data_IF_763011690849
#
_entry.id   IF_763011690849
#
_cell.length_a   1.000
_cell.length_b   1.000
_cell.length_c   1.000
_cell.angle_alpha   90.00
_cell.angle_beta   90.00
_cell.angle_gamma   90.00
#
_symmetry.space_group_name_H-M   'P 1'
#
loop_
_entity.id
_entity.type
_entity.pdbx_description
1 polymer ?
#
# COMPACT_ATOMS: atom_id res chain seq x y z
N UNK A 1 -59.34 -60.09 -29.21
CA UNK A 1 -58.46 -60.81 -28.21
C UNK A 1 -56.92 -60.63 -28.14
N UNK A 2 -55.68 -60.17 -27.03
CA UNK A 2 -54.78 -60.39 -26.58
C UNK A 2 -53.88 -59.28 -28.19
N UNK A 3 -53.31 -58.42 -27.37
CA UNK A 3 -51.95 -57.69 -27.31
C UNK A 3 -51.40 -56.26 -26.87
N UNK A 4 -51.29 -56.09 -25.48
CA UNK A 4 -49.84 -55.68 -25.30
C UNK A 4 -49.30 -54.27 -26.26
N UNK A 5 -48.64 -53.41 -25.60
CA UNK A 5 -48.10 -52.86 -24.60
C UNK A 5 -47.47 -51.32 -24.16
N UNK A 6 -47.38 -50.62 -23.46
CA UNK A 6 -46.72 -49.82 -22.93
C UNK A 6 -45.20 -49.67 -24.08
N UNK A 7 -45.02 -48.30 -23.87
CA UNK A 7 -44.22 -46.73 -22.81
C UNK A 7 -44.25 -45.88 -22.99
N UNK A 8 -44.25 -44.63 -22.88
CA UNK A 8 -43.73 -43.72 -21.82
C UNK A 8 -43.64 -42.31 -21.78
N UNK A 9 -43.07 -41.91 -20.33
CA UNK A 9 -42.98 -40.42 -20.24
C UNK A 9 -41.35 -40.17 -20.24
N UNK A 10 -40.99 -39.99 -21.95
CA UNK A 10 -39.83 -39.45 -22.79
C UNK A 10 -40.24 -37.40 -21.86
N UNK A 11 -41.04 -37.04 -21.50
CA UNK A 11 -41.41 -35.23 -21.83
C UNK A 11 -40.59 -35.25 -20.83
N UNK A 12 -40.27 -35.52 -19.55
CA UNK A 12 -39.42 -35.26 -18.23
C UNK A 12 -38.27 -35.24 -18.09
N UNK A 13 -37.29 -35.88 -19.46
CA UNK A 13 -35.43 -35.85 -19.43
C UNK A 13 -35.16 -34.64 -19.92
N UNK A 14 -35.97 -33.71 -20.87
CA UNK A 14 -35.32 -32.77 -21.27
C UNK A 14 -35.12 -31.37 -20.28
N UNK A 15 -36.57 -31.02 -19.29
CA UNK A 15 -36.43 -30.11 -18.46
C UNK A 15 -35.70 -29.91 -17.51
N UNK A 16 -35.09 -31.47 -17.45
CA UNK A 16 -34.06 -31.81 -16.26
C UNK A 16 -32.46 -31.34 -16.45
N UNK A 17 -32.01 -31.28 -17.85
CA UNK A 17 -31.41 -31.23 -18.29
C UNK A 17 -30.93 -29.42 -18.67
N UNK A 18 -31.81 -29.04 -19.15
CA UNK A 18 -31.77 -27.27 -19.04
C UNK A 18 -31.38 -26.67 -17.81
N UNK A 19 -32.05 -27.61 -16.32
CA UNK A 19 -31.88 -26.88 -15.38
C UNK A 19 -30.47 -26.91 -14.56
N UNK A 20 -29.45 -27.49 -15.02
CA UNK A 20 -28.23 -28.28 -15.03
C UNK A 20 -27.45 -27.71 -15.45
N UNK A 21 -27.36 -26.54 -16.68
CA UNK A 21 -26.36 -25.83 -17.05
C UNK A 21 -26.29 -24.42 -17.22
N UNK A 22 -27.28 -24.09 -16.34
CA UNK A 22 -27.34 -22.02 -15.65
C UNK A 22 -26.54 -22.72 -14.17
N UNK A 23 -25.92 -23.16 -13.70
CA UNK A 23 -25.46 -23.73 -12.14
C UNK A 23 -23.78 -23.78 -12.11
N UNK A 24 -23.37 -23.61 -13.27
CA UNK A 24 -22.00 -24.06 -13.62
C UNK A 24 -20.70 -23.26 -13.63
N UNK A 25 -21.08 -22.05 -13.46
CA UNK A 25 -19.98 -20.97 -13.67
C UNK A 25 -20.39 -19.45 -12.93
N UNK A 26 -20.79 -19.64 -11.50
CA UNK A 26 -19.91 -18.82 -10.38
C UNK A 26 -19.53 -19.78 -9.19
N UNK A 27 -18.42 -20.06 -9.23
CA UNK A 27 -17.47 -20.72 -8.14
C UNK A 27 -16.45 -19.75 -8.05
N UNK A 28 -16.99 -18.54 -8.25
CA UNK A 28 -15.71 -17.38 -7.70
C UNK A 28 -15.90 -17.51 -6.26
N UNK A 29 -15.19 -17.66 -5.26
CA UNK A 29 -15.07 -18.05 -4.23
C UNK A 29 -15.81 -16.72 -3.23
N UNK A 30 -16.92 -17.11 -2.49
CA UNK A 30 -17.33 -16.72 -1.88
C UNK A 30 -16.46 -14.88 -0.24
N UNK A 31 -15.57 -15.89 -0.85
CA UNK A 31 -14.09 -15.25 0.49
C UNK A 31 -13.04 -14.14 -0.75
N UNK A 32 -13.00 -13.80 -2.27
CA UNK A 32 -12.13 -13.64 -2.64
C UNK A 32 -12.21 -11.80 -2.43
N UNK A 33 -10.82 -11.30 -1.82
CA UNK A 33 -10.43 -9.83 -1.30
C UNK A 33 -10.72 -9.12 -2.60
N UNK A 34 -11.99 -8.18 -2.21
CA UNK A 34 -12.31 -6.85 -3.23
C UNK A 34 -10.91 -6.04 -3.51
N UNK A 35 -10.42 -5.55 -4.25
CA UNK A 35 -9.60 -4.83 -4.83
C UNK A 35 -9.77 -4.36 -5.63
N UNK A 36 -9.34 -2.35 -5.60
CA UNK A 36 -9.37 -1.44 -6.16
C UNK A 36 -7.87 -0.97 -6.48
N UNK A 37 -8.01 -0.44 -7.99
CA UNK A 37 -6.61 -0.15 -8.36
C UNK A 37 -6.53 1.59 -8.84
N UNK A 38 -5.80 2.06 -8.31
CA UNK A 38 -6.10 4.05 -8.74
C UNK A 38 -4.44 4.48 -9.61
N UNK A 39 -4.93 4.52 -10.56
CA UNK A 39 -3.78 4.80 -12.25
C UNK A 39 -3.47 6.08 -11.67
N UNK A 40 -2.33 6.60 -12.04
CA UNK A 40 -1.44 8.25 -11.56
C UNK A 40 -0.54 8.12 -12.64
N UNK A 41 -0.97 8.97 -13.61
CA UNK A 41 0.51 8.73 -14.87
C UNK A 41 -0.40 8.81 -16.46
N UNK A 42 0.69 8.66 -16.96
CA UNK A 42 -0.08 8.98 -19.08
C UNK A 42 -0.76 7.20 -19.29
N UNK A 43 -0.51 7.38 -20.41
CA UNK A 43 -0.86 6.27 -21.22
C UNK A 43 -0.07 5.48 -20.66
N UNK A 44 1.34 5.14 -20.66
CA UNK A 44 2.15 4.25 -19.74
C UNK A 44 1.68 3.95 -18.61
N UNK A 45 1.45 4.53 -18.01
CA UNK A 45 0.85 4.07 -16.30
C UNK A 45 -0.82 3.05 -16.87
N UNK A 46 -1.15 4.00 -17.80
CA UNK A 46 -3.11 3.20 -18.19
C UNK A 46 -2.81 1.77 -18.66
N UNK A 47 -1.84 1.54 -19.44
CA UNK A 47 -1.31 0.20 -20.17
C UNK A 47 -0.78 -0.77 -19.24
N UNK A 48 0.18 -0.26 -18.29
CA UNK A 48 0.54 -1.34 -17.54
C UNK A 48 -0.40 -1.68 -16.61
N UNK A 49 -1.27 -0.73 -15.95
CA UNK A 49 -2.57 -1.02 -15.13
C UNK A 49 -3.37 -2.12 -15.74
N UNK A 50 -3.99 -1.75 -16.70
CA UNK A 50 -4.66 -2.92 -17.06
C UNK A 50 -4.17 -3.99 -17.05
N UNK A 51 -3.35 -4.48 -17.71
CA UNK A 51 -2.35 -5.49 -18.16
C UNK A 51 -1.95 -5.73 -16.70
N UNK A 52 -1.52 -5.26 -15.49
CA UNK A 52 -1.60 -5.42 -14.24
C UNK A 52 -3.53 -6.32 -14.12
N UNK A 53 -4.54 -5.70 -13.93
CA UNK A 53 -5.43 -5.56 -13.44
C UNK A 53 -6.08 -7.26 -13.83
N UNK A 54 -5.41 -7.59 -15.42
CA UNK A 54 -5.89 -8.48 -15.56
C UNK A 54 -5.40 -10.15 -15.30
N UNK A 55 -4.15 -10.21 -14.92
CA UNK A 55 -3.36 -10.91 -14.13
C UNK A 55 -4.05 -10.99 -12.68
N UNK A 56 -4.47 -9.72 -11.89
CA UNK A 56 -4.72 -9.88 -10.53
C UNK A 56 -6.17 -10.15 -10.30
N UNK A 57 -6.89 -10.04 -11.49
CA UNK A 57 -8.64 -10.83 -11.34
C UNK A 57 -8.36 -12.33 -11.45
N UNK A 58 -7.12 -13.23 -11.07
CA UNK A 58 -7.12 -14.49 -11.05
C UNK A 58 -7.32 -14.72 -9.27
N UNK A 59 -6.98 -13.65 -8.46
CA UNK A 59 -7.17 -13.61 -7.26
C UNK A 59 -7.44 -12.61 -6.64
N UNK A 60 -8.31 -11.63 -7.07
CA UNK A 60 -9.31 -10.89 -6.89
C UNK A 60 -10.30 -10.14 -7.00
N UNK A 61 -11.59 -9.82 -6.61
CA UNK A 61 -12.65 -9.22 -6.96
C UNK A 61 -12.33 -7.70 -7.48
N UNK A 62 -12.03 -7.62 -8.24
CA UNK A 62 -11.86 -6.19 -9.01
C UNK A 62 -12.56 -5.30 -9.36
N UNK A 63 -12.60 -4.02 -8.50
CA UNK A 63 -13.33 -2.97 -8.67
C UNK A 63 -13.23 -2.11 -10.01
N UNK A 64 -14.42 -1.75 -10.32
CA UNK A 64 -14.39 -0.87 -11.72
C UNK A 64 -13.68 0.35 -11.42
N UNK A 65 -12.76 0.67 -12.79
CA UNK A 65 -11.53 1.82 -12.27
C UNK A 65 -11.94 2.91 -12.24
N UNK A 66 -12.94 3.13 -13.16
CA UNK A 66 -13.79 4.57 -13.36
C UNK A 66 -14.23 5.06 -11.77
N UNK A 67 -14.95 4.32 -11.42
CA UNK A 67 -15.44 4.56 -9.81
C UNK A 67 -14.75 4.70 -9.44
N UNK A 68 -13.63 3.78 -9.07
CA UNK A 68 -12.63 3.98 -8.24
C UNK A 68 -11.77 5.16 -7.91
N UNK A 69 -11.52 5.19 -9.43
CA UNK A 69 -11.01 6.79 -9.36
C UNK A 69 -11.38 7.75 -8.90
N UNK A 70 -13.04 7.96 -9.04
CA UNK A 70 -14.02 9.32 -9.22
C UNK A 70 -13.61 9.07 -7.38
N UNK A 71 -14.53 7.76 -6.71
CA UNK A 71 -13.76 8.03 -5.31
C UNK A 71 -12.93 8.36 -4.80
N UNK A 72 -11.65 8.01 -4.89
CA UNK A 72 -10.24 8.51 -4.87
C UNK A 72 -10.19 10.21 -4.81
N UNK A 73 -10.74 10.34 -6.06
CA UNK A 73 -10.58 11.69 -6.20
C UNK A 73 -11.42 12.95 -5.30
N UNK A 74 -12.36 11.93 -4.84
CA UNK A 74 -13.30 12.41 -4.09
C UNK A 74 -12.56 13.86 -2.50
N UNK A 75 -11.49 13.18 -2.40
CA UNK A 75 -10.48 13.18 -1.30
C UNK A 75 -9.63 14.49 -2.30
N UNK A 76 -9.12 15.29 -0.69
CA UNK A 76 -8.01 16.15 -1.05
C UNK A 76 -6.69 15.58 -0.50
N UNK A 77 -5.47 15.44 -0.88
CA UNK A 77 -4.55 14.91 -0.94
C UNK A 77 -3.22 15.88 -1.13
N UNK A 78 -2.25 16.08 -0.52
CA UNK A 78 -0.99 16.99 -0.64
C UNK A 78 -0.21 15.99 -1.89
N UNK A 79 -0.35 14.64 -1.96
CA UNK A 79 0.16 13.72 -3.20
C UNK A 79 -0.70 12.24 -2.76
N UNK A 80 -0.88 11.99 -4.10
CA UNK A 80 -2.02 11.10 -3.80
C UNK A 80 -1.35 9.77 -3.61
N UNK A 81 0.33 9.16 -3.42
CA UNK A 81 1.03 8.31 -2.51
C UNK A 81 2.19 8.52 -1.63
N UNK A 82 1.68 9.31 -1.21
CA UNK A 82 1.80 9.49 0.33
C UNK A 82 0.69 9.97 1.98
N UNK A 83 0.16 9.03 2.18
CA UNK A 83 -1.46 9.05 2.06
C UNK A 83 -1.13 8.91 3.77
N UNK A 84 -1.06 9.54 4.72
CA UNK A 84 -1.28 9.18 6.47
C UNK A 84 -2.72 7.67 6.42
N UNK A 85 -2.15 6.85 7.17
CA UNK A 85 -3.16 5.72 7.54
C UNK A 85 -4.30 5.78 7.39
N UNK A 86 -5.08 7.23 8.30
CA UNK A 86 -6.20 7.34 8.40
C UNK A 86 -6.93 7.98 6.93
N UNK A 87 -6.05 8.72 5.86
CA UNK A 87 -6.62 9.06 5.28
C UNK A 87 -6.89 7.79 3.96
N UNK A 88 -5.93 7.15 4.15
CA UNK A 88 -6.04 5.95 3.33
C UNK A 88 -6.90 4.90 3.84
N UNK A 89 -6.93 4.58 5.04
CA UNK A 89 -8.29 3.91 5.23
C UNK A 89 -9.77 4.28 4.82
N UNK A 90 -9.86 5.68 5.07
CA UNK A 90 -11.51 6.27 5.14
C UNK A 90 -11.50 6.29 3.11
N UNK A 91 -10.14 6.22 2.40
CA UNK A 91 -10.14 6.24 0.64
C UNK A 91 -10.70 4.64 0.53
N UNK A 92 -10.49 3.89 0.75
CA UNK A 92 -10.57 2.71 0.82
C UNK A 92 -11.67 1.78 0.92
N UNK A 93 -12.47 2.55 2.30
CA UNK A 93 -14.06 2.49 3.03
C UNK A 93 -14.97 2.81 1.92
N UNK A 94 -14.36 4.17 1.64
CA UNK A 94 -15.28 4.85 0.42
C UNK A 94 -15.31 4.09 -1.20
N UNK A 95 -14.15 3.74 -1.65
CA UNK A 95 -14.43 2.64 -2.56
C UNK A 95 -15.19 1.56 -2.23
N UNK A 96 -15.26 1.07 -1.28
CA UNK A 96 -15.77 -0.13 -0.69
C UNK A 96 -14.71 -1.23 -0.98
N UNK A 97 -13.76 -1.41 -0.85
CA UNK A 97 -12.69 -2.21 -1.48
C UNK A 97 -11.87 -2.80 -0.13
N UNK A 98 -11.64 -4.11 0.22
CA UNK A 98 -10.45 -4.74 1.04
C UNK A 98 -9.09 -4.15 1.13
N UNK A 99 -8.43 -3.92 -0.38
CA UNK A 99 -7.40 -3.52 -0.04
C UNK A 99 -7.65 -2.39 -1.89
N UNK A 100 -6.26 -1.55 -1.96
CA UNK A 100 -6.51 -0.73 -2.68
C UNK A 100 -4.61 -0.64 -3.28
N UNK A 101 -4.57 -0.53 -4.79
CA UNK A 101 -2.76 -0.27 -5.24
C UNK A 101 -2.64 1.07 -5.96
N UNK A 102 -1.89 1.86 -5.42
CA UNK A 102 -1.88 2.60 -6.09
C UNK A 102 -0.56 2.55 -6.92
N UNK A 103 -0.43 3.30 -8.38
CA UNK A 103 0.43 2.77 -9.69
C UNK A 103 0.59 4.07 -10.32
N UNK A 104 1.85 4.06 -10.63
CA UNK A 104 2.51 5.18 -11.27
C UNK A 104 3.23 4.07 -12.44
N UNK A 105 3.30 3.84 -13.72
CA UNK A 105 4.63 3.92 -14.86
C UNK A 105 4.72 4.65 -15.45
N UNK A 106 6.20 5.13 -16.37
CA UNK A 106 6.55 5.28 -17.21
C UNK A 106 8.11 4.97 -17.48
N UNK A 107 8.34 5.37 -18.46
CA UNK A 107 9.82 5.23 -19.23
C UNK A 107 10.19 6.56 -18.88
N UNK A 108 11.80 6.37 -18.66
CA UNK A 108 12.82 7.41 -18.41
C UNK A 108 14.19 7.13 -19.13
N UNK A 109 14.42 8.64 -20.16
CA UNK A 109 15.81 8.49 -20.35
C UNK A 109 16.74 8.28 -19.58
N UNK A 110 18.08 7.76 -19.80
CA UNK A 110 18.96 7.28 -19.05
C UNK A 110 20.40 7.54 -19.62
N UNK A 111 21.35 8.20 -18.79
CA UNK A 111 22.73 8.19 -19.29
C UNK A 111 23.73 7.97 -17.92
N UNK A 112 24.61 7.43 -18.56
CA UNK A 112 25.96 7.06 -17.22
C UNK A 112 27.30 7.08 -18.19
N UNK A 113 27.94 7.33 -17.28
CA UNK A 113 29.64 7.68 -18.14
C UNK A 113 29.62 5.98 -18.23
N UNK A 114 29.43 5.16 -18.17
CA UNK A 114 29.74 3.24 -18.33
C UNK A 114 28.72 3.20 -19.32
N UNK A 115 27.74 3.53 -19.83
CA UNK A 115 26.65 2.79 -20.59
C UNK A 115 26.15 3.85 -21.57
N UNK A 116 26.14 3.64 -22.96
CA UNK A 116 25.46 4.82 -23.86
C UNK A 116 23.91 4.77 -23.20
N UNK A 117 22.87 5.58 -24.59
CA UNK A 117 21.99 6.23 -23.47
C UNK A 117 21.32 4.87 -23.72
N UNK A 118 20.05 4.90 -22.24
CA UNK A 118 19.28 3.44 -22.73
C UNK A 118 18.21 4.37 -21.70
N UNK A 119 16.91 3.26 -21.89
CA UNK A 119 15.71 3.70 -21.52
C UNK A 119 15.44 2.93 -19.45
N UNK A 120 14.73 3.66 -19.30
CA UNK A 120 14.73 2.64 -17.67
C UNK A 120 12.82 3.07 -18.11
N UNK A 121 12.60 1.57 -18.20
CA UNK A 121 10.59 1.26 -17.99
C UNK A 121 10.40 1.02 -16.68
N UNK A 122 9.59 1.64 -15.93
CA UNK A 122 9.21 0.86 -14.43
C UNK A 122 7.67 1.10 -14.12
N UNK A 123 7.24 0.46 -12.65
CA UNK A 123 5.74 0.54 -12.25
C UNK A 123 6.63 1.08 -10.97
N UNK A 124 5.59 2.09 -10.14
CA UNK A 124 5.84 1.93 -8.34
C UNK A 124 4.62 1.83 -8.09
N UNK A 125 4.45 1.07 -7.29
CA UNK A 125 2.77 0.26 -6.88
C UNK A 125 2.63 0.18 -5.15
N UNK A 126 1.79 1.27 -4.36
CA UNK A 126 1.48 0.94 -3.22
C UNK A 126 0.73 0.12 -2.92
N UNK A 127 0.69 -1.08 -2.68
CA UNK A 127 0.01 -1.57 -2.04
C UNK A 127 -0.79 -1.48 -0.70
N UNK A 128 -1.70 -1.52 -0.31
CA UNK A 128 -2.57 -0.21 0.75
C UNK A 128 -3.90 -1.19 1.57
N UNK A 129 -4.01 -1.98 2.63
CA UNK A 129 -4.88 -2.59 3.59
C UNK A 129 -5.56 -1.43 3.66
N UNK A 130 -7.13 -1.47 3.43
CA UNK A 130 -8.46 -0.68 3.85
C UNK A 130 -8.25 -0.25 5.48
N UNK A 131 -8.66 -1.56 5.58
CA UNK A 131 -8.80 -1.48 7.40
C UNK A 131 -8.38 -0.79 8.19
N UNK A 132 -6.95 -0.65 7.92
CA UNK A 132 -5.49 -0.18 8.82
C UNK A 132 -5.30 0.58 8.17
N UNK A 133 -5.71 1.20 6.63
CA UNK A 133 -5.15 2.13 6.38
C UNK A 133 -3.43 2.12 5.97
N UNK A 134 -2.56 1.08 6.53
CA UNK A 134 -1.46 0.85 6.43
C UNK A 134 -0.73 0.51 4.74
N UNK A 135 0.62 1.20 4.43
CA UNK A 135 0.98 0.34 3.27
C UNK A 135 1.78 -1.05 3.68
N UNK A 136 1.29 -1.71 3.32
CA UNK A 136 1.67 -3.07 3.27
C UNK A 136 2.92 -3.67 2.45
N UNK A 137 3.06 -2.68 1.16
CA UNK A 137 4.22 -3.13 0.40
C UNK A 137 4.50 -1.67 -0.63
N UNK A 138 6.03 -1.51 -0.68
CA UNK A 138 6.10 -0.95 -1.92
C UNK A 138 7.01 -1.56 -3.02
N UNK A 139 6.42 -1.79 -3.88
CA UNK A 139 7.10 -2.33 -5.23
C UNK A 139 7.69 -1.60 -6.64
N UNK A 140 8.82 -1.58 -7.01
CA UNK A 140 9.25 -0.77 -8.67
C UNK A 140 9.60 -1.90 -9.49
N UNK A 141 9.08 -2.82 -9.79
CA UNK A 141 9.85 -3.49 -11.05
C UNK A 141 9.84 -2.64 -12.38
N UNK A 142 11.55 -2.82 -12.53
CA UNK A 142 11.79 -1.96 -13.42
C UNK A 142 12.35 -2.78 -14.66
N UNK A 143 13.22 -2.03 -15.49
CA UNK A 143 13.85 -2.72 -16.81
C UNK A 143 14.59 -1.62 -17.29
N UNK A 144 15.53 -1.80 -18.12
CA UNK A 144 16.56 -1.20 -18.63
C UNK A 144 16.67 -1.97 -20.05
N UNK A 145 16.09 -0.57 -21.10
CA UNK A 145 16.14 -1.23 -22.72
C UNK A 145 16.95 -0.49 -23.63
N UNK A 146 17.63 -0.79 -24.84
CA UNK A 146 18.70 0.24 -25.36
C UNK A 146 16.96 1.22 -26.39
N UNK A 147 16.08 0.67 -26.38
CA UNK A 147 14.94 1.57 -26.79
C UNK A 147 13.78 1.53 -26.05
N UNK A 148 13.31 3.06 -26.18
CA UNK A 148 12.31 3.31 -25.35
C UNK A 148 11.00 2.34 -26.10
N UNK A 149 10.87 2.30 -26.97
CA UNK A 149 9.66 1.00 -27.79
C UNK A 149 10.11 -0.29 -27.17
N UNK A 150 10.68 -0.79 -26.55
CA UNK A 150 11.26 -1.96 -25.83
C UNK A 150 10.74 -1.82 -24.08
N UNK A 151 10.82 -0.99 -23.88
CA UNK A 151 10.25 -0.46 -22.52
C UNK A 151 9.22 -1.04 -21.84
N UNK A 152 7.80 -0.95 -22.59
CA UNK A 152 6.44 -0.85 -21.96
C UNK A 152 6.69 -2.41 -22.17
N UNK A 153 7.00 -2.92 -23.56
CA UNK A 153 6.83 -4.58 -23.58
C UNK A 153 7.35 -5.52 -22.91
N UNK A 154 8.96 -5.39 -22.02
CA UNK A 154 10.00 -5.76 -21.41
C UNK A 154 9.32 -5.50 -19.97
N UNK A 155 8.62 -4.54 -19.47
CA UNK A 155 7.82 -4.23 -17.97
C UNK A 155 6.54 -4.57 -18.16
N UNK A 156 5.76 -5.05 -19.10
CA UNK A 156 4.58 -6.32 -19.42
C UNK A 156 4.97 -7.44 -18.82
N UNK A 157 6.56 -7.79 -18.91
CA UNK A 157 6.92 -9.76 -18.62
C UNK A 157 7.69 -9.56 -17.27
N UNK A 158 7.52 -8.50 -16.31
CA UNK A 158 7.18 -8.54 -14.58
C UNK A 158 5.94 -8.57 -14.06
N UNK A 159 4.66 -8.97 -14.64
CA UNK A 159 3.17 -8.38 -14.49
C UNK A 159 3.31 -10.27 -13.40
N UNK A 160 3.56 -10.96 -13.54
CA UNK A 160 3.22 -12.70 -12.79
C UNK A 160 3.74 -12.38 -11.62
N UNK A 161 5.15 -12.06 -11.49
CA UNK A 161 6.06 -11.54 -10.27
C UNK A 161 5.51 -10.57 -9.54
N UNK A 162 5.28 -9.09 -10.00
CA UNK A 162 4.56 -8.20 -9.41
C UNK A 162 3.10 -8.57 -8.66
N UNK A 163 2.26 -9.24 -9.88
CA UNK A 163 0.97 -9.81 -8.92
C UNK A 163 0.71 -10.88 -7.81
N UNK A 164 2.00 -11.61 -7.56
CA UNK A 164 2.34 -12.71 -6.84
C UNK A 164 2.69 -11.73 -5.20
N UNK A 165 3.56 -11.26 -5.84
CA UNK A 165 3.81 -9.91 -4.62
C UNK A 165 3.04 -9.07 -3.65
N UNK A 166 2.05 -8.24 -4.86
CA UNK A 166 0.50 -7.81 -4.25
C UNK A 166 0.13 -9.03 -3.29
N UNK A 167 -0.39 -9.86 -3.96
CA UNK A 167 -1.35 -11.38 -3.50
C UNK A 167 -0.57 -11.45 -2.02
N UNK A 168 0.60 -12.05 -2.40
CA UNK A 168 1.55 -12.48 -0.81
C UNK A 168 0.99 -10.84 0.05
N UNK A 169 1.47 -9.84 0.01
CA UNK A 169 1.17 -8.70 0.66
C UNK A 169 0.15 -8.73 1.54
N UNK A 170 -1.13 -8.67 0.67
CA UNK A 170 -2.75 -8.73 1.00
C UNK A 170 -3.03 -9.80 1.78
N UNK A 171 -2.39 -10.94 1.35
CA UNK A 171 -3.07 -12.34 2.20
C UNK A 171 -1.83 -12.30 3.67
N UNK A 172 -1.15 -11.86 3.73
CA UNK A 172 -0.14 -11.34 4.77
C UNK A 172 -0.65 -10.67 6.03
N UNK A 173 -1.59 -9.23 5.52
CA UNK A 173 -1.44 -8.37 6.41
C UNK A 173 -2.97 -9.17 7.38
N UNK A 174 -3.05 -10.34 7.88
CA UNK A 174 -3.44 -10.59 9.09
C UNK A 174 -2.70 -10.51 10.30
N UNK A 175 -2.86 -9.99 11.58
CA UNK A 175 -2.98 -10.44 12.75
C UNK A 175 -1.50 -9.33 12.95
N UNK A 176 -1.29 -8.16 12.64
CA UNK A 176 -0.21 -7.78 13.24
C UNK A 176 -0.63 -5.97 14.66
N UNK A 177 -2.05 -5.66 14.40
CA UNK A 177 -2.11 -4.26 14.72
C UNK A 177 -2.57 -4.63 16.46
N UNK A 178 -3.26 -5.79 16.73
CA UNK A 178 -3.84 -5.61 18.60
C UNK A 178 -2.95 -5.00 19.30
N UNK A 179 -1.69 -5.09 19.55
CA UNK A 179 -1.10 -4.87 20.28
C UNK A 179 -0.89 -3.26 20.63
N UNK A 180 -0.89 -2.40 19.54
CA UNK A 180 -0.49 -1.28 19.02
C UNK A 180 -1.64 -0.17 20.21
N UNK A 181 -2.73 -0.59 19.65
CA UNK A 181 -4.40 -0.35 19.40
C UNK A 181 -4.90 -0.27 21.22
N UNK A 182 -3.99 -1.52 21.87
CA UNK A 182 -4.26 -1.70 23.93
C UNK A 182 -3.69 -1.31 23.97
N UNK A 183 -2.52 -0.27 23.99
CA UNK A 183 -1.87 0.22 24.90
C UNK A 183 -2.61 1.53 25.75
N UNK A 184 -2.84 1.24 27.11
CA UNK A 184 -2.95 2.51 27.54
C UNK A 184 -2.60 3.64 28.01
N UNK A 185 -1.33 3.95 26.62
CA UNK A 185 -0.17 4.78 26.71
C UNK A 185 -1.32 6.45 26.41
N UNK A 186 -1.23 7.17 27.38
CA UNK A 186 -1.19 8.54 26.75
C UNK A 186 -0.67 9.42 25.57
N UNK A 187 -2.10 10.20 24.95
CA UNK A 187 -1.15 10.44 23.61
C UNK A 187 -0.86 12.16 24.06
N UNK A 188 0.25 12.76 23.65
CA UNK A 188 0.64 14.03 23.92
C UNK A 188 -0.49 14.80 23.16
N UNK A 189 -1.00 16.18 24.27
CA UNK A 189 -1.73 16.48 23.89
C UNK A 189 -1.40 17.83 23.02
N UNK A 190 -2.22 18.31 21.68
CA UNK A 190 -1.76 19.65 21.00
C UNK A 190 -1.53 20.67 21.54
N UNK A 191 -2.35 21.22 22.66
CA UNK A 191 -2.02 22.34 23.75
C UNK A 191 -1.26 21.91 24.62
N UNK A 192 -0.39 23.30 24.90
CA UNK A 192 0.52 22.82 26.40
C UNK A 192 -0.36 22.44 27.78
N UNK A 193 -0.54 21.47 28.28
CA UNK A 193 -1.13 21.61 29.61
C UNK A 193 0.11 21.97 31.07
N UNK A 194 -0.34 22.76 32.08
CA UNK A 194 0.62 23.52 33.14
C UNK A 194 1.29 21.97 33.65
N UNK A 195 0.84 21.67 33.56
CA UNK A 195 0.79 20.04 34.84
C UNK A 195 1.76 19.28 34.23
N UNK A 196 1.96 19.23 32.74
CA UNK A 196 2.68 18.26 31.88
C UNK A 196 4.06 18.47 31.37
N UNK A 197 5.24 17.82 31.13
CA UNK A 197 6.31 18.07 30.74
C UNK A 197 6.44 16.99 29.69
N UNK A 198 6.64 17.58 28.39
CA UNK A 198 6.47 15.88 27.71
C UNK A 198 7.93 15.59 26.92
N UNK A 199 7.73 14.41 26.89
CA UNK A 199 9.10 13.30 26.41
C UNK A 199 10.07 14.34 25.79
N UNK A 200 11.53 14.28 26.26
CA UNK A 200 12.55 14.88 25.08
C UNK A 200 13.97 13.87 24.57
N UNK A 201 13.86 14.51 23.20
CA UNK A 201 14.90 12.88 22.99
C UNK A 201 16.68 13.30 23.34
N UNK A 202 17.11 12.77 24.31
CA UNK A 202 18.21 13.08 24.26
C UNK A 202 19.85 13.16 22.86
N UNK A 203 19.14 12.90 21.84
CA UNK A 203 19.63 13.04 20.10
C UNK A 203 18.39 13.23 19.57
N UNK A 204 18.49 14.08 18.43
CA UNK A 204 17.61 13.40 17.30
C UNK A 204 18.71 12.82 16.19
N UNK A 205 18.05 11.32 15.89
CA UNK A 205 18.45 10.97 15.02
C UNK A 205 18.26 11.13 13.79
N UNK A 206 18.85 11.45 12.54
CA UNK A 206 18.29 11.38 11.54
C UNK A 206 17.91 10.46 10.33
N UNK A 207 16.81 9.74 9.86
CA UNK A 207 16.50 8.99 9.44
C UNK A 207 17.46 8.84 7.91
N UNK A 208 17.86 7.60 7.36
CA UNK A 208 18.30 7.54 6.20
C UNK A 208 17.56 8.29 4.94
N UNK A 209 18.36 8.47 4.32
CA UNK A 209 17.49 8.51 2.89
C UNK A 209 18.05 7.72 1.99
N UNK A 210 16.91 6.85 1.66
CA UNK A 210 17.17 5.23 0.72
C UNK A 210 17.61 5.78 -0.43
N UNK A 211 18.66 4.69 -0.86
CA UNK A 211 19.10 4.85 -2.26
C UNK A 211 17.98 5.11 -3.38
N UNK A 212 16.83 3.97 -3.15
CA UNK A 212 15.72 4.19 -3.61
C UNK A 212 15.05 5.70 -3.73
N UNK A 213 15.27 5.98 -2.61
CA UNK A 213 14.28 7.28 -2.69
C UNK A 213 15.36 8.91 -3.28
N UNK A 214 16.53 8.64 -3.44
CA UNK A 214 17.78 9.30 -3.65
C UNK A 214 17.85 9.22 -5.42
N UNK A 215 18.00 7.74 -5.92
CA UNK A 215 17.63 7.54 -7.38
C UNK A 215 16.30 7.97 -8.03
N UNK A 216 15.46 8.22 -7.80
CA UNK A 216 13.95 8.39 -7.67
C UNK A 216 13.66 10.33 -7.31
N UNK A 217 14.51 11.03 -6.66
CA UNK A 217 14.85 12.00 -6.11
C UNK A 217 13.50 12.21 -5.08
N UNK A 218 12.84 11.56 -4.33
CA UNK A 218 11.66 11.20 -3.62
C UNK A 218 11.74 12.53 -2.54
N UNK A 219 10.70 13.39 -2.53
CA UNK A 219 10.23 14.11 -1.64
C UNK A 219 9.17 13.64 -0.78
N UNK A 220 9.22 13.35 0.79
CA UNK A 220 7.90 12.99 0.94
C UNK A 220 8.21 12.98 2.50
N UNK A 221 6.79 13.12 3.43
CA UNK A 221 6.15 12.74 4.92
C UNK A 221 6.55 11.54 5.51
N UNK A 222 6.95 11.38 6.29
CA UNK A 222 7.06 9.86 7.05
C UNK A 222 6.56 10.63 8.60
N UNK A 223 5.42 10.06 8.67
CA UNK A 223 4.83 10.25 10.59
C UNK A 223 4.41 8.73 11.30
N UNK A 224 5.15 9.13 12.72
CA UNK A 224 5.28 7.90 13.46
C UNK A 224 4.24 8.04 14.31
N UNK A 225 4.03 7.19 15.01
CA UNK A 225 3.70 7.47 16.42
C UNK A 225 4.71 6.42 17.63
N UNK A 226 5.52 7.28 18.50
CA UNK A 226 6.31 6.26 19.04
C UNK A 226 5.69 6.45 20.92
N UNK A 227 5.75 5.10 21.60
CA UNK A 227 5.34 5.32 22.72
C UNK A 227 6.41 4.60 23.79
N UNK A 228 6.44 6.30 24.48
CA UNK A 228 7.57 5.88 25.44
C UNK A 228 7.81 5.65 26.77
N UNK A 229 7.65 4.97 27.55
CA UNK A 229 7.13 4.13 28.58
C UNK A 229 8.12 5.25 29.82
N UNK A 230 7.53 5.14 30.89
CA UNK A 230 8.21 6.03 32.20
C UNK A 230 9.47 5.83 32.47
N UNK A 231 10.43 5.35 31.99
CA UNK A 231 12.20 5.10 31.96
C UNK A 231 12.39 5.83 31.19
N UNK A 232 11.90 6.40 29.65
CA UNK A 232 12.32 6.99 28.25
C UNK A 232 12.81 6.42 27.75
N UNK A 233 12.57 4.94 27.35
CA UNK A 233 12.51 4.02 26.22
C UNK A 233 11.59 3.85 25.70
N UNK A 234 11.60 3.33 23.89
CA UNK A 234 10.65 2.95 23.26
C UNK A 234 10.08 1.81 23.32
N UNK A 235 9.22 1.62 23.47
CA UNK A 235 8.20 -0.07 23.59
C UNK A 235 7.42 -0.05 22.30
N UNK A 236 6.56 1.21 21.66
CA UNK A 236 6.09 0.28 20.66
C UNK A 236 6.61 1.67 19.37
N UNK A 237 6.38 1.19 17.87
CA UNK A 237 6.09 2.56 16.88
C UNK A 237 5.01 1.77 16.46
N UNK A 238 4.16 2.90 15.47
CA UNK A 238 3.21 2.52 14.87
C UNK A 238 3.29 4.09 13.40
N UNK A 239 3.76 3.31 11.85
CA UNK A 239 3.89 4.79 11.15
C UNK A 239 2.01 4.80 10.88
N UNK A 240 2.26 6.72 10.72
CA UNK A 240 1.23 7.26 10.88
C UNK A 240 0.78 8.21 9.24
N UNK A 241 1.70 8.16 8.66
CA UNK A 241 1.50 8.18 7.06
C UNK A 241 3.19 7.29 6.55
N UNK A 242 2.92 7.03 5.57
CA UNK A 242 3.66 6.11 4.94
C UNK A 242 4.30 6.98 3.92
N UNK A 243 5.18 6.80 2.90
CA UNK A 243 6.34 7.22 1.81
C UNK A 243 6.12 6.03 1.05
N UNK A 244 6.76 4.88 1.23
CA UNK A 244 7.46 3.74 0.85
C UNK A 244 8.66 4.15 0.19
N UNK A 245 9.16 3.67 -0.62
CA UNK A 245 11.03 3.84 -1.18
C UNK A 245 11.44 3.39 0.17
N UNK A 246 12.16 2.86 1.13
CA UNK A 246 12.05 2.31 2.17
C UNK A 246 12.40 3.44 3.02
N UNK A 247 12.14 3.88 2.99
CA UNK A 247 11.78 5.98 4.10
C UNK A 247 11.35 4.98 5.11
N UNK A 248 10.10 4.50 5.09
CA UNK A 248 9.25 4.35 6.37
C UNK A 248 10.28 3.65 7.37
N UNK A 249 10.55 1.92 6.80
CA UNK A 249 11.17 1.35 7.79
C UNK A 249 12.88 2.29 8.02
N UNK A 250 13.25 3.22 7.18
CA UNK A 250 14.32 3.71 7.85
C UNK A 250 14.11 5.04 9.07
N UNK A 251 12.68 5.60 9.30
CA UNK A 251 12.68 6.15 9.72
C UNK A 251 12.32 5.37 11.16
N UNK A 252 11.34 3.92 11.25
CA UNK A 252 10.93 3.37 12.07
C UNK A 252 12.36 2.82 12.85
N UNK A 253 13.41 1.86 12.22
CA UNK A 253 14.77 1.99 12.20
C UNK A 253 15.16 3.21 13.26
N UNK A 254 15.69 4.20 12.82
CA UNK A 254 16.38 5.65 13.34
C UNK A 254 15.31 6.24 15.31
N UNK A 255 14.50 5.89 14.56
CA UNK A 255 13.06 6.18 16.31
C UNK A 255 13.23 5.07 16.93
N UNK A 256 13.49 3.70 16.46
CA UNK A 256 13.78 2.58 17.70
C UNK A 256 15.04 2.58 18.42
N UNK A 257 16.17 3.37 17.44
CA UNK A 257 17.40 3.35 18.08
C UNK A 257 17.19 4.80 19.29
N UNK A 258 16.39 5.88 19.51
CA UNK A 258 16.30 7.25 20.00
C UNK A 258 15.95 6.56 21.75
N UNK A 259 16.72 7.24 22.42
CA UNK A 259 16.45 7.42 24.27
C UNK A 259 16.08 8.96 24.08
N UNK A 260 14.93 8.75 24.93
CA UNK A 260 14.21 10.18 25.66
C UNK A 260 14.49 9.97 27.22
N UNK A 261 14.27 11.42 27.72
CA UNK A 261 13.49 11.68 28.87
C UNK A 261 12.09 11.63 28.23
N UNK A 262 11.72 10.75 29.83
CA UNK A 262 10.38 10.75 29.97
C UNK A 262 9.26 11.39 30.17
N UNK A 263 8.01 11.77 29.88
CA UNK A 263 6.91 13.07 30.44
C UNK A 263 6.85 12.45 31.90
N UNK A 264 6.84 13.99 32.18
CA UNK A 264 6.10 14.04 33.67
C UNK A 264 5.49 14.35 33.79
N UNK A 265 4.09 14.27 34.79
CA UNK A 265 2.86 14.68 35.16
C UNK A 265 2.73 14.62 36.74
N UNK A 266 2.73 16.20 36.98
CA UNK A 266 2.85 16.50 38.11
C UNK A 266 4.09 15.75 39.13
N UNK A 267 5.39 16.12 38.25
CA UNK A 267 6.80 15.58 38.80
C UNK A 267 6.75 14.47 38.76
N UNK A 268 5.93 12.99 38.73
CA UNK A 268 6.32 12.20 38.27
C UNK A 268 6.30 11.33 36.94
N UNK A 269 7.16 11.07 35.96
CA UNK A 269 7.10 10.32 34.93
C UNK A 269 5.88 9.25 34.57
N UNK A 270 5.27 9.58 33.99
CA UNK A 270 4.44 8.83 32.96
C UNK A 270 5.08 8.08 31.25
N UNK A 271 4.55 7.38 30.95
CA UNK A 271 4.35 6.79 29.55
C UNK A 271 3.80 7.53 28.65
N UNK A 272 4.07 8.03 27.34
CA UNK A 272 3.19 9.01 26.96
C UNK A 272 4.10 8.61 25.36
N UNK A 273 2.66 8.69 23.97
CA UNK A 273 2.96 8.52 22.84
C UNK A 273 2.88 9.89 22.15
N UNK A 274 3.87 10.15 21.61
CA UNK A 274 4.42 11.02 20.58
C UNK A 274 4.34 11.28 19.28
N UNK A 275 3.66 11.82 17.99
CA UNK A 275 3.94 11.95 16.49
C UNK A 275 5.33 12.54 16.43
N UNK A 276 5.91 12.04 15.92
CA UNK A 276 7.30 12.23 15.28
C UNK A 276 7.22 12.84 13.38
N UNK A 277 7.46 14.03 13.17
CA UNK A 277 7.28 13.70 11.67
C UNK A 277 8.70 13.98 10.65
N UNK A 278 9.03 12.81 10.33
CA UNK A 278 10.34 13.65 9.19
C UNK A 278 10.01 13.51 7.70
N UNK A 279 10.34 15.85 7.36
CA UNK A 279 10.31 15.72 5.98
C UNK A 279 11.55 15.22 4.87
N UNK A 280 11.30 14.01 3.99
CA UNK A 280 12.72 13.80 3.34
C UNK A 280 12.42 15.18 2.48
N UNK A 281 13.49 15.86 1.57
CA UNK A 281 13.64 17.16 0.58
C UNK A 281 14.48 16.29 -0.50
N UNK A 282 13.63 16.20 -1.92
CA UNK A 282 14.96 16.36 -2.78
C UNK A 282 15.93 16.55 -2.50
N UNK A 283 17.20 15.88 -2.50
CA UNK A 283 18.60 16.21 -2.44
C UNK A 283 18.83 16.49 -3.60
N UNK A 284 19.36 18.30 -4.07
CA UNK A 284 19.58 19.04 -5.32
C UNK A 284 21.13 17.89 -5.61
N UNK A 285 21.39 17.62 -6.49
CA UNK A 285 22.85 17.07 -7.14
C UNK A 285 24.03 17.75 -6.86
N UNK A 286 25.02 17.77 -6.14
CA UNK A 286 26.12 18.39 -5.54
C UNK A 286 26.31 19.65 -6.95
N UNK A 287 26.44 21.02 -6.25
CA UNK A 287 26.68 22.00 -7.45
C UNK A 287 28.11 21.63 -7.58
N UNK A 288 28.68 20.96 -8.37
CA UNK A 288 29.75 21.29 -9.05
C UNK A 288 30.82 22.53 -9.36
#
# INVERSE_FOLDING_TARGET
MRSRHFTGPEVMRRAAILLTFLLTFFAFSANAKSLATITIGDKIAADYTEQLRRTLSKNFTLLDEDLSAAAFASFTFATPANLSVAEASAVGEAMGCDAFIVINAGTIRRTSFEKPVYFESYASIFVVDTRTGKLLKWLRPYIETPTESEGLPGLLETLEGTASEITGAIQDAKAGDVAFEQSTIEVLPDAPEKQLKPPIPYRRIKPSYTEAAEKLGIAATVEILADIDAAGKIIGTKIARWAGYGLDESVEKAVREMNWRPAYRNGRPVPMRVLLRYNFKRLDPPRN
#
